data_IF_427902181501
#
_entry.id   IF_427902181501
#
_cell.length_a   1.000
_cell.length_b   1.000
_cell.length_c   1.000
_cell.angle_alpha   90.00
_cell.angle_beta   90.00
_cell.angle_gamma   90.00
#
_symmetry.space_group_name_H-M   'P 1'
#
loop_
_entity.id
_entity.type
_entity.pdbx_description
1 polymer ?
#
# COMPACT_ATOMS: atom_id res chain seq x y z
N UNK A 1 27.39 -55.03 36.74
CA UNK A 1 27.12 -53.68 37.23
C UNK A 1 26.62 -53.36 35.64
N UNK A 2 25.26 -52.86 35.59
CA UNK A 2 25.26 -52.38 34.20
C UNK A 2 24.77 -51.08 33.99
N UNK A 3 25.21 -50.10 33.30
CA UNK A 3 24.97 -48.52 33.58
C UNK A 3 24.04 -48.36 32.20
N UNK A 4 22.51 -48.05 32.98
CA UNK A 4 22.34 -47.65 31.65
C UNK A 4 22.37 -46.32 31.43
N UNK A 5 22.83 -45.79 30.19
CA UNK A 5 23.05 -44.63 29.86
C UNK A 5 21.34 -44.63 29.22
N UNK A 6 20.93 -43.51 30.04
CA UNK A 6 19.17 -42.47 29.97
C UNK A 6 19.68 -41.37 28.66
N UNK A 7 19.75 -40.71 27.58
CA UNK A 7 20.12 -40.41 26.09
C UNK A 7 18.36 -39.32 26.24
N UNK A 8 18.61 -38.54 26.96
CA UNK A 8 17.54 -37.06 27.38
C UNK A 8 17.23 -36.68 25.96
N UNK A 9 16.64 -37.02 25.32
CA UNK A 9 16.38 -36.26 23.55
C UNK A 9 15.61 -34.83 24.06
N UNK A 10 16.01 -33.94 23.66
CA UNK A 10 15.84 -32.77 23.80
C UNK A 10 15.29 -32.14 22.82
N UNK A 11 13.99 -32.76 22.67
CA UNK A 11 12.92 -31.60 21.36
C UNK A 11 13.39 -30.08 21.53
N UNK A 12 13.99 -30.22 20.83
CA UNK A 12 14.13 -28.26 20.51
C UNK A 12 12.68 -28.11 19.86
N UNK A 13 11.96 -27.44 20.43
CA UNK A 13 10.60 -26.90 19.59
C UNK A 13 11.12 -25.57 18.74
N UNK A 14 11.53 -26.20 17.45
CA UNK A 14 11.97 -24.72 16.83
C UNK A 14 10.50 -23.96 17.03
N UNK A 15 10.36 -23.22 17.11
CA UNK A 15 9.29 -22.01 16.70
C UNK A 15 9.25 -21.35 15.89
N UNK A 16 7.90 -21.28 14.64
CA UNK A 16 8.35 -21.24 13.27
C UNK A 16 8.73 -19.54 13.71
N UNK A 17 9.53 -19.24 13.08
CA UNK A 17 10.07 -18.06 12.91
C UNK A 17 9.38 -16.85 11.66
N UNK A 18 8.51 -16.39 11.87
CA UNK A 18 7.66 -15.21 11.32
C UNK A 18 8.57 -14.92 10.41
N UNK A 19 8.33 -14.97 9.49
CA UNK A 19 9.65 -14.14 8.19
C UNK A 19 9.06 -13.33 7.23
N UNK A 20 8.12 -13.09 7.48
CA UNK A 20 6.81 -11.86 6.77
C UNK A 20 6.66 -11.11 8.26
N UNK A 21 6.50 -9.52 7.44
CA UNK A 21 7.06 -8.74 6.51
C UNK A 21 8.62 -8.23 6.77
N UNK A 22 8.89 -8.04 5.77
CA UNK A 22 9.65 -7.69 5.18
C UNK A 22 10.19 -5.68 5.27
N UNK A 23 9.53 -5.45 4.96
CA UNK A 23 8.88 -4.22 4.21
C UNK A 23 7.55 -3.48 4.91
N UNK A 24 7.56 -2.38 5.45
CA UNK A 24 6.69 -1.98 6.73
C UNK A 24 6.55 -0.13 5.29
N UNK A 25 4.97 -0.17 5.34
CA UNK A 25 4.47 1.11 4.65
C UNK A 25 3.45 1.92 5.45
N UNK A 26 3.45 3.32 5.65
CA UNK A 26 2.07 4.08 6.30
C UNK A 26 1.62 4.37 4.80
N UNK A 27 0.35 4.17 4.59
CA UNK A 27 -0.20 4.76 3.66
C UNK A 27 -1.53 5.51 3.61
N UNK A 28 -1.88 6.37 3.18
CA UNK A 28 -3.13 7.03 3.31
C UNK A 28 -3.79 6.96 1.93
N UNK A 29 -4.97 7.07 1.28
CA UNK A 29 -5.56 7.47 -0.07
C UNK A 29 -6.10 8.80 -0.05
N UNK A 30 -6.20 9.83 -1.31
CA UNK A 30 -6.81 10.88 -1.77
C UNK A 30 -7.14 10.22 -2.87
N UNK A 31 -9.12 10.82 -2.63
CA UNK A 31 -9.67 10.45 -3.20
C UNK A 31 -9.88 11.69 -4.46
N UNK A 32 -9.50 11.97 -5.36
CA UNK A 32 -10.10 13.07 -6.34
C UNK A 32 -10.54 13.31 -6.87
N UNK A 33 -11.35 14.64 -6.51
CA UNK A 33 -12.92 15.39 -7.98
C UNK A 33 -12.64 16.27 -7.95
N UNK A 34 -13.67 15.63 -8.82
CA UNK A 34 -13.52 17.48 -10.29
C UNK A 34 -15.37 17.16 -10.10
N UNK A 35 -16.04 18.61 -10.22
CA UNK A 35 -17.57 18.47 -10.35
C UNK A 35 -18.24 17.53 -9.74
N UNK A 36 -18.16 16.98 -8.62
CA UNK A 36 -18.23 16.29 -7.47
C UNK A 36 -18.44 14.66 -8.42
N UNK A 37 -17.51 14.79 -8.61
CA UNK A 37 -17.55 13.27 -9.77
C UNK A 37 -15.75 12.78 -9.31
N UNK A 38 -15.80 11.19 -9.07
CA UNK A 38 -14.32 10.42 -8.55
C UNK A 38 -13.75 11.08 -10.15
N UNK A 39 -12.60 11.42 -9.74
CA UNK A 39 -11.60 11.38 -11.47
C UNK A 39 -10.32 10.21 -11.28
N UNK A 40 -9.92 10.17 -9.58
CA UNK A 40 -8.39 9.00 -9.75
C UNK A 40 -8.88 9.42 -8.21
N UNK A 41 -7.49 8.30 -7.72
CA UNK A 41 -6.66 8.30 -6.26
C UNK A 41 -5.85 8.58 -6.21
N UNK A 42 -5.24 9.47 -5.40
CA UNK A 42 -3.60 9.53 -5.25
C UNK A 42 -3.23 8.83 -4.17
N UNK A 43 -2.01 7.84 -4.47
CA UNK A 43 -1.73 6.68 -3.23
C UNK A 43 -0.67 7.51 -2.74
N UNK A 44 -0.51 7.63 -1.52
CA UNK A 44 0.91 7.86 -0.88
C UNK A 44 1.32 7.01 -0.13
N UNK A 45 2.32 6.75 -0.06
CA UNK A 45 2.80 5.83 0.32
C UNK A 45 4.35 6.21 1.74
N UNK A 46 4.70 5.83 2.97
CA UNK A 46 5.58 6.76 3.39
C UNK A 46 6.45 5.05 3.72
N UNK A 47 7.28 4.63 3.27
CA UNK A 47 8.49 3.50 3.82
C UNK A 47 9.09 3.27 5.10
N UNK A 48 9.41 2.20 5.65
CA UNK A 48 10.13 2.04 6.89
C UNK A 48 11.95 2.63 6.84
N UNK A 49 12.40 2.84 7.82
CA UNK A 49 13.43 3.80 7.88
C UNK A 49 15.00 2.64 7.42
N UNK A 50 14.37 1.11 7.69
CA UNK A 50 15.65 0.42 7.10
C UNK A 50 15.20 0.26 5.31
N UNK A 51 13.77 -0.04 4.83
CA UNK A 51 13.77 0.37 3.34
C UNK A 51 14.68 1.52 2.65
N UNK A 52 14.35 2.66 3.80
CA UNK A 52 14.62 3.84 3.30
C UNK A 52 15.80 4.33 3.05
N UNK A 53 17.01 3.69 4.04
CA UNK A 53 18.56 3.46 3.99
C UNK A 53 18.67 2.17 3.40
N UNK A 54 18.05 1.57 2.82
CA UNK A 54 18.74 0.71 1.50
C UNK A 54 18.22 1.51 0.27
N UNK A 55 17.33 1.81 -0.36
CA UNK A 55 17.10 2.17 -0.99
C UNK A 55 17.45 3.95 -1.83
N UNK A 56 17.90 4.45 -0.45
CA UNK A 56 19.00 5.72 -0.37
C UNK A 56 20.29 5.50 -1.03
N UNK A 57 20.51 4.43 -0.12
CA UNK A 57 22.31 4.12 -0.75
C UNK A 57 22.18 3.05 -1.84
N UNK A 58 21.29 2.49 -2.65
CA UNK A 58 21.78 2.33 -3.93
C UNK A 58 21.30 3.23 -5.39
N UNK A 59 20.79 4.54 -4.67
CA UNK A 59 20.34 5.59 -6.12
C UNK A 59 21.16 6.65 -5.83
N UNK A 60 21.45 7.27 -4.17
CA UNK A 60 22.27 8.04 -4.07
C UNK A 60 23.66 8.01 -4.73
N UNK A 61 24.12 8.34 -6.02
CA UNK A 61 25.26 8.31 -6.86
C UNK A 61 26.22 9.00 -6.32
N UNK A 62 26.00 10.25 -5.41
CA UNK A 62 26.85 11.12 -4.96
C UNK A 62 27.40 11.15 -3.79
N UNK A 63 26.93 10.02 -3.00
CA UNK A 63 26.83 9.86 -1.60
C UNK A 63 26.75 10.99 -0.50
N UNK A 64 25.97 11.67 -0.70
CA UNK A 64 25.86 12.78 0.00
C UNK A 64 24.59 12.65 1.01
N UNK A 65 23.86 11.63 0.71
CA UNK A 65 23.02 11.37 2.05
C UNK A 65 21.44 11.49 2.07
N UNK A 66 21.34 12.19 0.65
CA UNK A 66 19.73 12.00 -0.03
C UNK A 66 19.70 12.06 -1.43
N UNK A 67 18.55 12.02 -1.96
CA UNK A 67 17.74 11.80 -3.26
C UNK A 67 18.34 12.98 -4.15
N UNK A 68 18.60 13.26 -4.65
CA UNK A 68 18.59 14.52 -5.79
C UNK A 68 17.75 14.35 -6.90
N UNK A 69 17.00 15.08 -7.31
CA UNK A 69 16.00 15.14 -8.94
C UNK A 69 16.06 13.84 -9.64
N UNK A 70 17.24 14.07 -9.98
CA UNK A 70 17.97 12.55 -11.15
C UNK A 70 18.03 11.57 -10.23
N UNK A 71 18.20 10.97 -9.08
CA UNK A 71 18.23 9.86 -8.62
C UNK A 71 16.84 9.72 -8.18
N UNK A 72 16.02 10.58 -7.48
CA UNK A 72 14.81 10.41 -7.12
C UNK A 72 13.61 9.83 -8.42
N UNK A 73 13.97 10.93 -9.50
CA UNK A 73 13.29 9.90 -10.92
C UNK A 73 13.52 8.70 -11.07
N UNK A 74 15.38 8.49 -11.48
CA UNK A 74 15.65 6.97 -11.63
C UNK A 74 14.95 6.22 -10.83
N UNK A 75 14.92 6.18 -9.27
CA UNK A 75 14.10 5.72 -8.32
C UNK A 75 12.82 5.46 -8.97
N UNK A 76 11.93 6.56 -9.38
CA UNK A 76 10.96 6.36 -9.70
C UNK A 76 10.18 5.34 -10.89
N UNK A 77 10.82 5.99 -11.90
CA UNK A 77 11.23 4.68 -12.82
C UNK A 77 11.25 3.29 -13.30
N UNK A 78 11.81 3.45 -11.94
CA UNK A 78 12.31 1.65 -12.19
C UNK A 78 11.40 1.17 -10.85
N UNK A 79 11.04 1.45 -10.27
CA UNK A 79 9.76 1.44 -9.19
C UNK A 79 8.49 1.02 -9.44
N UNK A 80 8.19 2.17 -10.53
CA UNK A 80 6.85 2.27 -11.41
C UNK A 80 6.78 0.97 -12.29
N UNK A 81 7.96 0.63 -12.82
CA UNK A 81 7.65 -0.65 -13.60
C UNK A 81 8.41 -2.01 -12.85
N UNK A 82 8.76 -2.34 -11.89
CA UNK A 82 8.11 -3.13 -10.85
C UNK A 82 7.69 -3.71 -10.12
N UNK A 83 6.51 -2.39 -10.13
CA UNK A 83 5.37 -2.35 -9.37
C UNK A 83 3.88 -2.64 -10.51
N UNK A 84 4.34 -2.50 -11.43
CA UNK A 84 3.18 -2.95 -12.33
C UNK A 84 2.36 -3.97 -13.02
N UNK A 85 3.29 -5.29 -12.15
CA UNK A 85 2.58 -6.42 -12.56
C UNK A 85 2.22 -6.67 -11.38
N UNK A 86 2.44 -5.89 -10.20
CA UNK A 86 1.59 -6.37 -8.59
C UNK A 86 0.39 -5.44 -8.84
N UNK A 87 0.01 -4.80 -9.84
CA UNK A 87 -0.75 -3.51 -9.83
C UNK A 87 -0.99 -2.39 -8.57
N UNK A 88 0.63 -2.28 -8.36
CA UNK A 88 1.11 -1.25 -7.26
C UNK A 88 0.47 -1.43 -6.41
N UNK A 89 0.30 -2.65 -5.78
CA UNK A 89 -0.20 -3.25 -4.42
C UNK A 89 -1.83 -2.92 -4.12
N UNK A 90 -2.59 -2.36 -5.02
CA UNK A 90 -3.53 -1.30 -5.24
C UNK A 90 -4.93 -2.11 -5.48
N UNK A 91 -5.82 -2.09 -4.55
CA UNK A 91 -6.89 -2.81 -5.45
C UNK A 91 -7.92 -1.89 -4.81
N UNK A 92 -8.77 -2.05 -6.25
CA UNK A 92 -10.06 -0.83 -6.37
C UNK A 92 -11.02 -1.67 -6.90
N UNK A 93 -11.94 -0.68 -6.11
CA UNK A 93 -13.87 -2.00 -6.88
C UNK A 93 -14.60 -0.76 -7.27
N UNK A 94 -15.43 -0.87 -8.02
CA UNK A 94 -16.65 0.17 -8.04
C UNK A 94 -17.80 -0.68 -8.25
N UNK A 95 -18.81 -0.33 -7.67
CA UNK A 95 -19.48 -1.15 -7.36
C UNK A 95 -19.39 -2.88 -7.33
N UNK A 96 -18.36 -2.89 -6.73
CA UNK A 96 -18.05 -4.29 -6.52
C UNK A 96 -17.02 -5.08 -7.27
N UNK A 97 -17.29 -4.46 -8.84
CA UNK A 97 -16.15 -4.72 -9.72
C UNK A 97 -14.77 -4.45 -9.92
N UNK A 98 -14.35 -5.14 -9.87
CA UNK A 98 -12.44 -4.59 -9.70
C UNK A 98 -12.05 -4.07 -10.91
N UNK A 99 -11.47 -2.85 -10.77
CA UNK A 99 -10.54 -2.02 -11.61
C UNK A 99 -9.37 -2.54 -11.90
N UNK A 100 -9.24 -3.29 -13.38
CA UNK A 100 -7.52 -3.60 -13.26
C UNK A 100 -6.56 -2.38 -13.91
N UNK A 101 -5.78 -2.34 -12.67
CA UNK A 101 -4.87 -0.98 -12.51
C UNK A 101 -3.38 -1.85 -13.24
N UNK A 102 -3.12 -1.65 -14.76
CA UNK A 102 -2.33 -1.62 -15.43
C UNK A 102 -1.07 -0.43 -15.62
N UNK A 103 -1.30 0.64 -15.01
CA UNK A 103 -0.69 1.98 -15.16
C UNK A 103 -0.98 2.78 -14.12
N UNK A 104 0.15 3.69 -13.49
CA UNK A 104 -0.29 4.78 -12.93
C UNK A 104 0.01 6.09 -13.68
N UNK A 105 -0.43 7.21 -13.06
CA UNK A 105 0.06 8.36 -13.50
C UNK A 105 0.94 9.40 -12.22
N UNK A 106 1.52 10.14 -13.03
CA UNK A 106 2.61 11.31 -12.29
C UNK A 106 2.99 10.45 -10.45
N UNK A 107 3.52 9.00 -11.09
CA UNK A 107 4.47 8.70 -10.17
C UNK A 107 5.96 9.39 -9.27
N UNK A 108 5.57 10.06 -8.19
CA UNK A 108 6.54 10.37 -7.38
C UNK A 108 8.04 9.83 -6.86
N UNK A 109 9.26 10.14 -5.95
CA UNK A 109 9.39 9.58 -5.16
C UNK A 109 10.44 10.58 -4.44
N UNK A 110 10.64 10.53 -3.04
CA UNK A 110 10.65 11.83 -2.69
C UNK A 110 11.82 11.33 -0.86
N UNK A 111 12.47 12.23 -0.26
CA UNK A 111 12.86 11.56 0.97
C UNK A 111 12.37 13.09 1.75
N UNK A 112 10.96 12.71 2.71
CA UNK A 112 10.45 14.15 3.38
C UNK A 112 10.79 13.26 5.01
N UNK A 113 11.39 14.08 5.43
CA UNK A 113 11.77 14.35 6.91
C UNK A 113 12.72 12.74 7.14
N UNK A 114 13.59 11.97 6.28
CA UNK A 114 14.12 11.15 6.40
C UNK A 114 13.58 9.71 6.33
N UNK A 115 12.66 9.78 5.56
CA UNK A 115 11.52 9.03 5.17
C UNK A 115 11.33 8.81 3.53
N UNK A 116 11.53 7.39 2.83
CA UNK A 116 11.42 7.47 1.23
C UNK A 116 9.59 7.55 1.33
N UNK A 117 9.18 8.39 0.39
CA UNK A 117 8.12 8.78 0.07
C UNK A 117 7.63 8.33 -1.38
N UNK A 118 6.56 7.56 -1.70
CA UNK A 118 5.86 7.31 -2.91
C UNK A 118 4.85 8.07 -3.01
N UNK A 119 4.20 8.80 -4.29
CA UNK A 119 3.53 9.13 -4.51
C UNK A 119 2.74 8.95 -5.62
N UNK A 120 1.52 8.34 -6.55
CA UNK A 120 1.06 8.20 -7.56
C UNK A 120 -0.65 8.11 -7.77
N UNK A 121 -1.29 7.91 -8.87
CA UNK A 121 -2.12 8.52 -9.44
C UNK A 121 -3.09 7.46 -10.27
N UNK A 122 -3.90 6.66 -9.57
CA UNK A 122 -4.46 5.80 -10.00
C UNK A 122 -6.33 6.67 -11.19
N UNK A 123 -5.77 6.50 -12.25
CA UNK A 123 -6.67 7.73 -13.10
C UNK A 123 -7.95 6.36 -13.33
N UNK A 124 -9.46 7.15 -12.78
CA UNK A 124 -10.88 6.39 -13.28
C UNK A 124 -10.74 6.52 -14.68
N UNK A 125 -11.43 5.14 -15.03
CA UNK A 125 -11.73 5.32 -16.30
C UNK A 125 -12.60 6.28 -16.98
N UNK A 126 -13.50 6.27 -16.33
CA UNK A 126 -14.54 7.47 -16.58
C UNK A 126 -14.59 8.25 -14.96
N UNK A 127 -14.95 9.73 -15.31
CA UNK A 127 -15.85 10.38 -13.96
C UNK A 127 -16.85 9.84 -13.04
N UNK A 128 -16.20 9.30 -12.01
CA UNK A 128 -17.39 8.39 -10.97
C UNK A 128 -18.71 8.91 -10.43
N UNK A 129 -19.89 9.05 -10.47
CA UNK A 129 -21.07 9.23 -9.88
C UNK A 129 -20.75 8.46 -8.37
N UNK A 130 -20.20 9.43 -6.99
CA UNK A 130 -20.03 8.73 -5.51
C UNK A 130 -21.65 7.99 -5.74
N UNK A 131 -22.52 9.15 -5.70
CA UNK A 131 -23.62 8.49 -5.16
C UNK A 131 -24.84 7.51 -5.70
N UNK A 132 -24.31 7.34 -6.77
CA UNK A 132 -24.68 5.84 -7.34
C UNK A 132 -23.62 4.82 -7.47
N UNK A 133 -22.40 4.90 -7.87
CA UNK A 133 -21.33 3.95 -7.51
C UNK A 133 -20.74 3.95 -6.33
N UNK A 134 -20.82 2.98 -5.84
CA UNK A 134 -19.69 2.72 -4.40
C UNK A 134 -18.16 2.35 -4.81
N UNK A 135 -17.27 2.70 -3.66
CA UNK A 135 -15.69 2.53 -4.06
C UNK A 135 -15.40 2.54 -3.00
N UNK A 136 -14.91 1.09 -3.00
CA UNK A 136 -14.10 -0.03 -2.45
C UNK A 136 -12.67 0.54 -2.51
N UNK A 137 -11.59 0.78 -1.45
CA UNK A 137 -10.21 0.52 -1.84
C UNK A 137 -9.10 -0.23 -0.72
N UNK A 138 -8.41 -0.85 -1.07
CA UNK A 138 -7.60 -2.05 -0.17
C UNK A 138 -6.36 -1.90 -0.74
N UNK A 139 -5.62 -1.66 0.07
CA UNK A 139 -3.82 -1.59 -0.21
C UNK A 139 -2.95 -3.23 0.42
N UNK A 140 -2.74 -3.96 -0.13
CA UNK A 140 -2.07 -5.01 0.17
C UNK A 140 -1.18 -5.80 -1.12
N UNK A 141 -0.16 -5.90 -0.68
CA UNK A 141 0.88 -7.42 -1.31
C UNK A 141 0.19 -8.59 -0.81
N UNK A 142 -0.22 -9.03 -1.65
CA UNK A 142 -0.79 -10.99 -1.53
C UNK A 142 0.34 -11.77 -0.91
N UNK A 143 1.05 -11.52 -0.99
CA UNK A 143 2.31 -12.50 -0.43
C UNK A 143 2.56 -11.94 0.85
N UNK A 144 2.26 -10.78 1.44
CA UNK A 144 2.51 -10.25 2.64
C UNK A 144 4.23 -10.00 3.02
N UNK A 145 5.36 -9.53 2.06
CA UNK A 145 6.34 -9.22 2.33
C UNK A 145 6.55 -7.99 2.23
N UNK A 146 5.22 -7.14 1.56
CA UNK A 146 5.35 -5.75 2.35
C UNK A 146 4.11 -5.98 3.32
N UNK A 147 3.51 -5.30 4.30
CA UNK A 147 3.27 -4.47 5.05
C UNK A 147 2.74 -3.62 4.68
N UNK A 148 1.30 -3.30 4.03
CA UNK A 148 0.97 -1.69 4.46
C UNK A 148 0.01 -1.19 5.30
N UNK A 149 0.05 -0.28 6.03
CA UNK A 149 -1.24 -0.07 6.94
C UNK A 149 -1.30 0.94 6.57
N UNK A 150 -3.20 1.45 6.38
CA UNK A 150 -3.70 2.76 6.54
C UNK A 150 -3.13 3.35 7.64
N UNK A 151 -3.42 4.85 7.03
CA UNK A 151 -3.45 5.88 8.46
C UNK A 151 -4.20 5.70 9.09
N UNK A 152 -4.08 5.62 10.36
CA UNK A 152 -5.65 5.23 11.98
C UNK A 152 -6.05 5.97 11.47
N UNK A 153 -6.24 7.30 11.18
CA UNK A 153 -6.61 8.44 11.74
C UNK A 153 -7.59 9.18 10.62
N UNK A 154 -7.17 9.13 9.46
CA UNK A 154 -7.42 9.48 8.15
C UNK A 154 -7.07 9.15 6.85
N UNK A 155 -7.06 7.18 6.43
CA UNK A 155 -6.63 6.22 5.43
C UNK A 155 -7.17 7.34 4.28
N UNK A 156 -8.31 7.59 4.22
CA UNK A 156 -8.81 8.68 2.60
C UNK A 156 -9.31 9.73 3.11
N UNK A 157 -8.73 10.43 2.19
CA UNK A 157 -8.34 12.01 1.91
C UNK A 157 -9.24 12.39 1.01
N UNK A 158 -10.23 13.55 1.04
CA UNK A 158 -10.83 14.16 -0.26
C UNK A 158 -10.17 15.50 -0.61
N UNK A 159 -9.98 15.20 -2.47
CA UNK A 159 -9.41 16.66 -2.75
C UNK A 159 -10.40 17.25 -3.72
N UNK A 160 -10.65 17.90 -3.77
CA UNK A 160 -11.74 18.95 -4.84
C UNK A 160 -13.28 18.92 -4.29
N UNK A 161 -14.14 19.45 -4.64
CA UNK A 161 -15.86 19.92 -4.38
C UNK A 161 -16.12 18.76 -4.67
N UNK A 162 -16.70 18.04 -3.38
CA UNK A 162 -17.60 16.76 -3.38
C UNK A 162 -18.87 16.94 -2.20
N UNK A 163 -19.78 15.57 -2.84
CA UNK A 163 -21.40 15.52 -2.20
C UNK A 163 -21.03 15.10 -0.60
N UNK A 164 -21.75 15.20 0.15
CA UNK A 164 -21.41 14.62 1.59
C UNK A 164 -21.34 12.93 1.70
N UNK A 165 -20.13 12.47 1.90
CA UNK A 165 -19.73 11.33 1.92
C UNK A 165 -18.91 10.82 3.31
N UNK A 166 -19.47 9.17 3.38
CA UNK A 166 -18.83 8.60 4.39
C UNK A 166 -17.65 7.65 3.97
N UNK A 167 -16.85 7.23 5.30
CA UNK A 167 -15.58 6.56 5.00
C UNK A 167 -16.58 5.56 6.09
N UNK A 168 -15.84 4.06 5.73
CA UNK A 168 -16.05 2.59 6.77
C UNK A 168 -14.99 2.48 6.42
N UNK A 169 -14.16 1.65 7.28
CA UNK A 169 -12.69 1.62 7.53
C UNK A 169 -12.78 0.29 8.20
N UNK A 170 -12.60 -1.07 8.11
CA UNK A 170 -12.68 -2.12 8.69
C UNK A 170 -11.81 -3.40 8.16
N UNK A 171 -11.59 -4.57 8.74
CA UNK A 171 -10.82 -5.71 8.23
C UNK A 171 -11.90 -6.31 7.11
N UNK A 172 -11.42 -6.36 5.81
CA UNK A 172 -11.85 -7.33 4.57
C UNK A 172 -12.74 -8.60 5.05
N UNK A 173 -14.27 -8.19 4.53
CA UNK A 173 -15.00 -9.67 5.20
C UNK A 173 -14.65 -10.46 4.39
N UNK A 174 -14.36 -10.19 3.19
CA UNK A 174 -14.46 -11.55 2.45
C UNK A 174 -13.22 -12.04 1.62
N UNK A 175 -12.16 -11.03 2.00
CA UNK A 175 -10.64 -11.87 1.66
C UNK A 175 -9.58 -11.50 2.23
N UNK A 176 -8.72 -13.01 2.62
CA UNK A 176 -7.65 -13.12 2.84
C UNK A 176 -6.38 -13.40 2.16
N UNK A 177 -5.32 -12.79 2.71
CA UNK A 177 -3.77 -12.77 1.60
C UNK A 177 -2.77 -14.06 2.63
N UNK A 178 -1.96 -14.15 2.53
CA UNK A 178 -1.01 -14.86 3.28
C UNK A 178 -1.83 -16.16 3.42
N UNK A 179 -1.96 -17.44 3.01
CA UNK A 179 -2.37 -18.57 3.06
C UNK A 179 -3.46 -18.70 4.22
N UNK A 180 -4.46 -17.01 3.87
CA UNK A 180 -5.94 -17.08 4.76
C UNK A 180 -5.48 -16.47 6.48
N UNK A 181 -4.27 -15.99 6.72
CA UNK A 181 -3.51 -15.33 8.36
C UNK A 181 -3.78 -14.08 8.14
N UNK A 182 -3.64 -13.13 6.96
CA UNK A 182 -3.73 -11.60 6.98
C UNK A 182 -5.09 -11.59 6.77
N UNK A 183 -6.08 -10.61 7.16
CA UNK A 183 -7.14 -9.83 6.41
C UNK A 183 -6.64 -8.54 6.10
N UNK A 184 -6.58 -7.79 4.66
CA UNK A 184 -6.62 -6.35 4.03
C UNK A 184 -7.30 -5.56 5.43
N UNK A 185 -6.86 -4.48 5.23
CA UNK A 185 -7.89 -3.29 5.71
C UNK A 185 -9.00 -3.17 4.10
N UNK A 186 -9.97 -3.07 4.41
CA UNK A 186 -10.97 -2.94 3.09
C UNK A 186 -11.37 -1.25 3.77
N UNK A 187 -11.39 -0.21 2.88
CA UNK A 187 -11.71 1.41 2.67
C UNK A 187 -12.72 1.75 1.88
N UNK A 188 -13.95 2.38 2.55
CA UNK A 188 -15.42 2.14 1.95
C UNK A 188 -15.66 3.85 1.54
N UNK A 189 -16.27 3.76 0.48
CA UNK A 189 -16.44 5.55 0.48
C UNK A 189 -18.21 5.39 0.01
N UNK A 190 -18.87 5.90 0.95
CA UNK A 190 -20.11 5.78 1.04
C UNK A 190 -20.70 6.96 0.77
N UNK A 191 -21.13 7.71 -0.64
CA UNK A 191 -21.82 9.12 -0.63
C UNK A 191 -23.26 8.81 -0.96
N UNK A 192 -23.37 10.29 -0.30
CA UNK A 192 -25.35 10.43 -0.75
C UNK A 192 -25.17 11.54 -1.46
N UNK A 193 -26.71 11.04 -2.55
CA UNK A 193 -26.97 11.98 -3.64
C UNK A 193 -27.23 13.66 -2.83
N UNK A 194 -26.95 14.76 -3.58
CA UNK A 194 -27.10 16.22 -3.27
C UNK A 194 -29.01 16.19 -3.23
#
# INVERSE_FOLDING_TARGET
MAVYVVAMSALLSASPAAAHPHVWIDAFVEVLFTEDRITGLRINWTFDPFFTGMATADFDANQDGVLDEKEAEKLAALSAENLKESGFFSNVWLDGDPLSITAVDDFKVRLEDGRLTYAFVIAMPAPVDPAQTSLDVSLYDPTFYVEITPDPIDPLRFVGDRPPCLINVQPDPQRTIYFGLVRPTLMQLLCTGA
#
